data_IF_156150530543
#
_entry.id   IF_156150530543
#
_cell.length_a   1.000
_cell.length_b   1.000
_cell.length_c   1.000
_cell.angle_alpha   90.00
_cell.angle_beta   90.00
_cell.angle_gamma   90.00
#
_symmetry.space_group_name_H-M   'P 1'
#
loop_
_entity.id
_entity.type
_entity.pdbx_description
1 polymer ?
#
# COMPACT_ATOMS: atom_id res chain seq x y z
N UNK A 1 24.06 -7.96 40.43
CA UNK A 1 23.60 -8.31 41.99
C UNK A 1 24.63 -9.64 42.07
N UNK A 2 25.51 -9.97 43.00
CA UNK A 2 26.64 -10.83 42.93
C UNK A 2 26.19 -11.67 44.34
N UNK A 3 26.18 -13.08 43.74
CA UNK A 3 25.85 -14.17 44.77
C UNK A 3 24.53 -14.87 45.11
N UNK A 4 23.43 -14.48 44.28
CA UNK A 4 22.79 -14.94 43.96
C UNK A 4 22.57 -16.55 43.10
N UNK A 5 21.50 -17.34 42.90
CA UNK A 5 21.55 -18.50 41.85
C UNK A 5 19.97 -18.70 41.85
N UNK A 6 19.64 -19.26 40.29
CA UNK A 6 18.83 -19.89 40.28
C UNK A 6 18.37 -21.16 40.76
N UNK A 7 17.34 -21.38 41.02
CA UNK A 7 16.38 -22.90 41.14
C UNK A 7 15.26 -23.39 40.63
N UNK A 8 15.19 -24.04 40.32
CA UNK A 8 13.70 -24.78 39.77
C UNK A 8 13.04 -25.78 40.33
N UNK A 9 12.05 -26.29 40.52
CA UNK A 9 10.72 -27.03 41.18
C UNK A 9 10.57 -27.71 40.44
N UNK A 10 10.76 -27.91 39.48
CA UNK A 10 9.95 -29.28 38.51
C UNK A 10 10.81 -28.74 37.29
N UNK A 11 11.99 -28.22 37.09
CA UNK A 11 12.28 -28.51 35.50
C UNK A 11 12.17 -27.15 34.52
N UNK A 12 10.07 -26.67 35.03
CA UNK A 12 10.10 -25.58 34.11
C UNK A 12 9.79 -24.54 34.37
N UNK A 13 9.45 -24.32 36.02
CA UNK A 13 9.36 -22.56 36.97
C UNK A 13 10.81 -22.32 37.74
N UNK A 14 10.97 -21.56 37.20
CA UNK A 14 12.22 -20.81 37.26
C UNK A 14 12.15 -20.02 38.76
N UNK A 15 12.94 -19.89 39.48
CA UNK A 15 13.40 -19.06 40.56
C UNK A 15 14.65 -18.13 40.94
N UNK A 16 15.03 -16.89 41.10
CA UNK A 16 16.18 -16.51 41.58
C UNK A 16 15.98 -15.92 43.20
N UNK A 17 17.10 -16.69 43.76
CA UNK A 17 17.06 -16.58 45.02
C UNK A 17 18.10 -15.48 45.52
N UNK A 18 18.36 -14.69 46.16
CA UNK A 18 19.57 -13.87 46.68
C UNK A 18 20.18 -14.50 47.52
N UNK A 19 21.20 -13.92 48.34
CA UNK A 19 22.30 -15.04 49.18
C UNK A 19 21.91 -14.71 50.35
N UNK A 20 21.22 -13.86 50.36
CA UNK A 20 19.79 -14.45 51.88
C UNK A 20 19.12 -15.06 52.02
N UNK A 21 18.78 -15.74 50.88
CA UNK A 21 17.54 -16.92 51.08
C UNK A 21 16.04 -16.00 50.09
N UNK A 22 16.38 -15.16 49.96
CA UNK A 22 15.00 -14.12 49.63
C UNK A 22 14.50 -14.18 47.63
N UNK A 23 12.91 -14.55 47.38
CA UNK A 23 13.05 -14.83 45.64
C UNK A 23 13.12 -13.48 45.71
N UNK A 24 13.63 -13.23 44.74
CA UNK A 24 12.95 -12.18 43.83
C UNK A 24 11.73 -11.94 43.09
N UNK A 25 11.44 -10.58 43.17
CA UNK A 25 10.00 -10.64 42.41
C UNK A 25 10.19 -8.70 41.25
N UNK A 26 9.25 -9.28 40.69
CA UNK A 26 9.53 -7.88 39.59
C UNK A 26 10.24 -7.71 38.73
N UNK A 27 10.73 -6.67 38.30
CA UNK A 27 11.61 -5.97 37.21
C UNK A 27 13.55 -6.68 37.92
N UNK A 28 14.35 -6.99 37.31
CA UNK A 28 15.47 -7.27 37.95
C UNK A 28 16.81 -7.34 36.90
N UNK A 29 18.03 -6.70 37.55
CA UNK A 29 18.83 -6.98 36.68
C UNK A 29 19.92 -8.12 37.21
N UNK A 30 20.11 -9.28 36.70
CA UNK A 30 20.85 -10.42 37.06
C UNK A 30 21.90 -10.52 36.15
N UNK A 31 23.21 -10.20 36.53
CA UNK A 31 24.26 -10.17 35.83
C UNK A 31 24.33 -9.66 34.50
N UNK A 32 23.63 -8.50 34.06
CA UNK A 32 23.70 -7.78 32.93
C UNK A 32 22.47 -8.03 32.52
N UNK A 33 21.79 -9.00 32.52
CA UNK A 33 20.81 -9.57 31.88
C UNK A 33 19.19 -8.85 32.35
N UNK A 34 18.43 -8.56 32.06
CA UNK A 34 16.69 -7.85 32.05
C UNK A 34 16.35 -9.39 32.05
N UNK A 35 15.90 -9.06 33.31
CA UNK A 35 14.38 -10.26 33.60
C UNK A 35 13.58 -9.68 34.60
N UNK A 36 12.13 -10.81 34.38
CA UNK A 36 10.71 -10.43 35.08
C UNK A 36 10.96 -11.66 35.41
N UNK A 37 9.97 -11.72 37.17
CA UNK A 37 9.42 -12.63 37.67
C UNK A 37 8.19 -11.54 38.41
N UNK A 38 7.08 -12.75 38.35
CA UNK A 38 5.82 -12.49 38.39
C UNK A 38 6.09 -11.97 40.36
N UNK A 39 4.51 -12.37 40.92
CA UNK A 39 4.42 -12.01 42.29
C UNK A 39 4.43 -13.04 43.50
N UNK A 40 4.54 -14.54 42.24
CA UNK A 40 5.30 -15.39 43.36
C UNK A 40 6.52 -15.91 42.98
N UNK A 41 6.62 -14.84 42.57
CA UNK A 41 8.88 -15.35 42.01
C UNK A 41 9.16 -16.01 41.01
N UNK A 42 8.17 -16.08 40.25
CA UNK A 42 8.43 -16.99 38.83
C UNK A 42 8.89 -16.33 37.91
N UNK A 43 9.94 -16.98 37.24
CA UNK A 43 10.58 -16.36 35.89
C UNK A 43 9.59 -16.30 34.60
N UNK A 44 9.35 -15.08 34.22
CA UNK A 44 8.60 -15.13 32.65
C UNK A 44 9.55 -15.47 32.08
N UNK A 45 9.67 -16.71 31.40
CA UNK A 45 10.18 -17.12 29.91
C UNK A 45 9.45 -17.27 28.89
N UNK A 46 9.76 -17.11 27.56
CA UNK A 46 9.47 -17.83 26.06
C UNK A 46 7.80 -17.32 26.12
N UNK A 47 8.10 -16.12 26.20
CA UNK A 47 5.76 -15.64 26.22
C UNK A 47 6.13 -14.37 26.63
N UNK A 48 5.09 -13.68 25.78
CA UNK A 48 4.53 -12.24 26.19
C UNK A 48 3.93 -12.07 27.71
N UNK A 49 4.34 -10.99 28.29
CA UNK A 49 3.84 -10.30 29.37
C UNK A 49 3.17 -9.05 29.56
N UNK A 50 2.30 -8.45 30.04
CA UNK A 50 1.25 -7.62 30.06
C UNK A 50 1.87 -7.46 32.02
N UNK A 51 2.84 -5.94 31.85
CA UNK A 51 3.21 -5.31 32.68
C UNK A 51 3.17 -3.90 33.01
N UNK A 52 2.54 -3.23 34.01
CA UNK A 52 1.93 -1.74 34.13
C UNK A 52 1.43 -1.13 32.93
N UNK A 53 0.39 -2.28 32.29
CA UNK A 53 -0.27 -1.76 30.69
C UNK A 53 0.66 -1.97 29.77
N UNK A 54 2.01 -2.44 29.77
CA UNK A 54 2.58 -2.36 28.39
C UNK A 54 2.80 -4.17 28.41
N UNK A 55 3.08 -4.48 27.01
CA UNK A 55 3.51 -5.83 26.82
C UNK A 55 4.88 -6.01 26.48
N UNK A 56 5.21 -7.16 27.00
CA UNK A 56 6.96 -7.10 26.68
C UNK A 56 7.15 -8.81 26.36
N UNK A 57 8.11 -9.03 25.58
CA UNK A 57 8.22 -10.32 25.10
C UNK A 57 9.90 -10.49 25.92
N UNK A 58 10.01 -12.31 26.45
CA UNK A 58 11.23 -13.01 27.04
C UNK A 58 11.31 -13.68 26.35
N UNK A 59 12.78 -14.17 26.50
CA UNK A 59 13.49 -15.09 25.69
C UNK A 59 13.15 -16.17 26.40
N UNK A 60 13.02 -17.27 25.21
CA UNK A 60 12.76 -18.74 25.74
C UNK A 60 13.79 -19.61 25.99
N UNK A 61 15.22 -19.28 26.32
CA UNK A 61 16.27 -19.93 27.12
C UNK A 61 16.42 -19.60 28.37
N UNK A 62 16.43 -18.28 28.22
CA UNK A 62 16.82 -17.83 29.79
C UNK A 62 16.36 -17.06 30.15
N UNK A 63 15.15 -16.33 29.91
CA UNK A 63 13.84 -15.44 30.27
C UNK A 63 14.34 -13.72 30.46
N UNK A 64 15.39 -13.64 28.96
CA UNK A 64 16.47 -12.06 29.15
C UNK A 64 15.09 -11.35 28.36
N UNK A 65 15.09 -10.08 28.80
CA UNK A 65 14.15 -9.18 28.01
C UNK A 65 14.45 -8.97 27.15
N UNK A 66 13.32 -9.04 25.60
CA UNK A 66 13.98 -9.01 23.89
C UNK A 66 13.75 -7.25 24.30
N UNK A 67 14.48 -6.65 23.65
CA UNK A 67 14.93 -5.47 22.87
C UNK A 67 15.49 -5.21 21.70
N UNK A 68 15.23 -4.01 21.24
CA UNK A 68 16.04 -3.79 20.10
C UNK A 68 15.99 -4.57 18.87
N UNK A 69 14.66 -5.39 18.28
CA UNK A 69 14.57 -6.30 17.56
C UNK A 69 12.88 -6.69 16.97
N UNK A 70 13.31 -6.92 16.03
CA UNK A 70 12.02 -7.16 15.44
C UNK A 70 11.03 -8.61 15.90
N UNK A 71 9.34 -8.41 16.27
CA UNK A 71 9.13 -9.26 16.61
C UNK A 71 7.82 -9.51 15.69
N UNK A 72 7.53 -11.06 15.18
CA UNK A 72 6.87 -11.32 14.43
C UNK A 72 5.83 -12.30 15.18
N UNK A 73 4.62 -12.11 14.42
CA UNK A 73 3.09 -12.60 14.65
C UNK A 73 2.85 -13.28 13.51
N UNK A 74 2.75 -14.51 13.61
CA UNK A 74 2.31 -15.97 12.98
C UNK A 74 0.70 -16.02 13.15
N UNK A 75 0.01 -15.73 12.10
CA UNK A 75 -1.79 -15.58 12.93
C UNK A 75 -2.03 -16.45 11.59
N UNK A 76 -2.44 -18.16 12.32
CA UNK A 76 -3.62 -18.58 10.98
C UNK A 76 -4.44 -18.19 10.77
N UNK A 77 -5.30 -17.68 9.57
CA UNK A 77 -6.31 -17.54 9.24
C UNK A 77 -7.05 -18.89 8.44
N UNK A 78 -6.47 -19.98 7.84
CA UNK A 78 -7.31 -20.62 7.16
C UNK A 78 -7.13 -22.03 7.48
N UNK A 79 -7.93 -22.83 6.31
CA UNK A 79 -8.17 -23.95 7.00
C UNK A 79 -7.60 -25.48 6.97
N UNK A 80 -7.37 -26.53 7.28
CA UNK A 80 -6.25 -26.93 7.39
C UNK A 80 -5.64 -27.46 6.04
N UNK A 81 -6.61 -27.77 5.20
CA UNK A 81 -6.53 -27.78 3.85
C UNK A 81 -6.49 -26.83 3.15
N UNK A 82 -6.53 -26.02 3.40
CA UNK A 82 -5.91 -24.55 2.90
C UNK A 82 -5.35 -23.60 3.65
N UNK A 83 -3.78 -23.45 4.32
CA UNK A 83 -3.41 -22.35 4.92
C UNK A 83 -2.92 -21.39 4.71
N UNK A 84 -4.07 -20.30 5.61
CA UNK A 84 -3.34 -18.74 5.48
C UNK A 84 -2.83 -18.23 6.67
N UNK A 85 -1.50 -17.96 6.41
CA UNK A 85 -1.01 -17.70 7.29
C UNK A 85 -0.83 -15.78 6.92
N UNK A 86 -1.28 -14.75 8.46
CA UNK A 86 -1.02 -13.12 8.36
C UNK A 86 0.60 -13.22 9.16
N UNK A 87 1.38 -12.66 8.74
CA UNK A 87 2.49 -12.15 9.30
C UNK A 87 2.73 -10.69 9.52
N UNK A 88 2.49 -10.67 11.43
CA UNK A 88 2.28 -9.32 11.56
C UNK A 88 3.68 -8.56 12.50
N UNK A 89 3.82 -7.82 12.66
CA UNK A 89 5.10 -7.24 13.13
C UNK A 89 5.17 -6.06 14.06
N UNK A 90 6.08 -6.27 15.43
CA UNK A 90 6.16 -5.34 16.40
C UNK A 90 7.75 -5.30 16.35
N UNK A 91 8.05 -4.10 16.65
CA UNK A 91 9.47 -3.76 16.83
C UNK A 91 9.51 -3.62 18.10
N UNK A 92 10.40 -3.88 19.45
CA UNK A 92 10.72 -4.07 20.17
C UNK A 92 11.89 -2.86 20.55
N UNK A 93 11.16 -1.51 21.45
CA UNK A 93 12.10 -0.37 22.10
C UNK A 93 13.46 -1.11 22.57
N UNK A 94 13.94 -0.04 23.10
CA UNK A 94 15.45 0.17 24.14
C UNK A 94 15.23 -0.66 25.32
N UNK A 95 14.14 -0.20 25.65
CA UNK A 95 12.60 -0.68 26.69
C UNK A 95 12.41 -2.01 26.71
N UNK A 96 12.30 -2.38 25.69
CA UNK A 96 11.55 -4.27 25.47
C UNK A 96 10.29 -3.60 25.23
N UNK A 97 9.44 -2.31 25.26
CA UNK A 97 8.07 -2.36 24.90
C UNK A 97 7.94 -2.24 23.89
N UNK A 98 6.67 -2.68 22.43
CA UNK A 98 6.89 -2.05 21.12
C UNK A 98 6.78 -0.85 21.29
N UNK A 99 7.67 -0.37 20.26
CA UNK A 99 7.21 0.99 19.73
C UNK A 99 6.13 1.35 18.71
N UNK A 100 5.92 2.78 19.06
CA UNK A 100 4.77 3.33 18.33
C UNK A 100 4.78 4.53 17.82
N UNK A 101 4.03 4.73 16.62
CA UNK A 101 4.38 6.24 15.71
C UNK A 101 5.14 5.64 15.16
N UNK A 102 6.09 7.06 14.54
CA UNK A 102 7.18 7.17 13.12
C UNK A 102 8.48 6.44 14.07
N UNK A 103 9.00 5.42 13.09
CA UNK A 103 10.44 5.35 13.75
C UNK A 103 11.47 4.64 11.97
N UNK A 104 12.21 5.03 12.37
CA UNK A 104 13.50 4.78 11.28
C UNK A 104 14.66 3.98 12.05
N UNK A 105 14.09 2.66 11.27
CA UNK A 105 15.00 1.05 11.98
C UNK A 105 16.14 0.66 10.28
N UNK A 106 17.39 0.82 10.53
CA UNK A 106 18.22 0.32 9.29
C UNK A 106 17.74 1.39 8.48
N UNK A 107 17.89 2.96 8.28
CA UNK A 107 17.61 3.59 7.00
C UNK A 107 16.53 3.47 6.55
N UNK A 108 15.77 2.83 7.19
CA UNK A 108 14.37 2.56 6.79
C UNK A 108 13.05 3.48 7.65
N UNK A 109 12.64 4.03 6.78
CA UNK A 109 10.84 4.23 7.66
C UNK A 109 9.72 3.67 7.77
N UNK A 110 9.11 3.47 8.85
CA UNK A 110 8.14 2.64 9.23
C UNK A 110 7.09 4.01 10.11
N UNK A 111 5.51 2.63 10.34
CA UNK A 111 5.03 3.70 11.38
C UNK A 111 4.25 2.18 11.80
N UNK A 112 4.38 2.40 13.46
CA UNK A 112 3.80 1.57 14.44
C UNK A 112 2.19 2.40 14.58
N UNK A 113 1.57 1.41 14.63
CA UNK A 113 0.03 1.93 15.18
C UNK A 113 0.01 1.84 16.56
N UNK A 114 -0.90 2.68 17.06
CA UNK A 114 -1.02 2.37 18.37
C UNK A 114 -1.25 0.85 19.28
N UNK A 115 -1.64 0.09 18.31
CA UNK A 115 -1.59 -1.45 19.21
C UNK A 115 0.28 -1.82 18.62
N UNK A 116 1.21 -1.17 18.68
CA UNK A 116 2.19 -1.55 18.41
C UNK A 116 2.56 -2.36 16.73
N UNK A 117 1.78 -2.78 16.11
CA UNK A 117 1.70 -3.38 14.95
C UNK A 117 2.56 -2.27 13.67
N UNK A 118 2.95 -3.15 12.99
CA UNK A 118 3.94 -2.46 11.95
C UNK A 118 2.69 -2.07 10.79
N UNK A 119 2.43 -0.80 10.20
CA UNK A 119 1.84 -0.63 9.40
C UNK A 119 2.51 -1.46 8.10
N UNK A 120 1.63 -2.29 6.90
CA UNK A 120 2.10 -2.96 5.86
C UNK A 120 1.49 -3.29 4.76
N UNK A 121 1.69 -3.52 3.61
CA UNK A 121 0.92 -3.14 2.08
C UNK A 121 -0.33 -2.32 2.71
N UNK A 122 -0.43 -1.52 3.11
CA UNK A 122 -1.62 -0.76 3.21
C UNK A 122 -1.61 0.85 3.01
N UNK A 123 -2.59 1.64 3.19
CA UNK A 123 -3.05 2.86 3.24
C UNK A 123 -2.88 3.52 4.34
N UNK A 124 -2.03 4.40 5.23
CA UNK A 124 -2.11 4.89 6.31
C UNK A 124 -2.70 6.23 6.74
N UNK A 125 -3.91 6.94 7.42
CA UNK A 125 -3.65 8.35 7.83
C UNK A 125 -3.38 8.53 9.01
N UNK A 126 -2.43 9.30 8.86
CA UNK A 126 -1.29 10.11 10.29
C UNK A 126 -1.66 11.53 10.30
N UNK A 127 -2.19 11.88 11.46
CA UNK A 127 -2.24 13.53 10.70
C UNK A 127 -3.11 14.15 9.55
N UNK A 128 -3.99 13.34 9.15
CA UNK A 128 -4.53 13.93 8.23
C UNK A 128 -4.10 13.82 7.02
N UNK A 129 -2.89 13.67 6.78
CA UNK A 129 -2.30 12.82 5.32
C UNK A 129 -1.96 11.46 5.09
N UNK A 130 -1.87 10.86 4.07
CA UNK A 130 -2.42 9.67 3.80
C UNK A 130 -0.55 8.80 3.08
N UNK A 131 -0.10 7.96 3.81
CA UNK A 131 1.05 7.61 3.10
C UNK A 131 1.15 5.88 2.66
N UNK A 132 2.19 5.48 2.19
CA UNK A 132 1.71 4.15 1.23
C UNK A 132 2.41 3.58 2.21
N UNK A 133 2.55 2.25 2.52
CA UNK A 133 3.27 1.38 3.01
C UNK A 133 3.49 0.13 2.08
N UNK A 134 4.62 -0.17 1.46
CA UNK A 134 5.03 -1.80 0.59
C UNK A 134 4.71 -2.92 1.58
N UNK A 135 4.94 -4.14 1.24
CA UNK A 135 4.41 -5.50 1.61
C UNK A 135 5.77 -5.73 3.10
N UNK A 136 6.99 -4.83 3.22
CA UNK A 136 8.04 -4.55 3.91
C UNK A 136 7.62 -3.68 4.91
N UNK A 137 6.18 -3.24 5.39
CA UNK A 137 6.11 -2.01 5.93
C UNK A 137 7.13 -0.86 5.94
N UNK A 138 7.82 -0.48 4.46
CA UNK A 138 8.77 0.42 4.65
C UNK A 138 7.85 1.36 3.84
N UNK A 139 8.06 3.00 4.31
CA UNK A 139 7.46 3.76 3.68
C UNK A 139 7.84 3.93 2.19
N UNK A 140 7.06 4.08 1.21
CA UNK A 140 7.22 4.16 -0.43
C UNK A 140 6.99 5.91 -0.11
N UNK A 141 8.38 6.31 -1.43
CA UNK A 141 8.74 7.39 -1.30
C UNK A 141 8.67 7.65 -2.70
N UNK A 142 8.13 8.59 -3.24
CA UNK A 142 8.80 9.71 -4.84
C UNK A 142 8.25 8.57 -5.93
N UNK A 143 7.29 7.54 -5.68
CA UNK A 143 7.34 6.82 -6.77
C UNK A 143 6.11 6.02 -6.35
N UNK A 144 5.55 4.94 -7.61
CA UNK A 144 4.36 3.90 -7.33
C UNK A 144 4.56 2.98 -6.56
N UNK A 145 3.80 2.56 -5.61
CA UNK A 145 3.58 1.45 -4.80
C UNK A 145 1.85 0.54 -5.13
N UNK A 146 2.07 -0.11 -4.92
CA UNK A 146 0.76 -0.90 -5.06
C UNK A 146 0.35 -2.20 -3.71
N UNK A 147 -1.01 -1.31 -3.44
CA UNK A 147 -1.30 -2.18 -2.39
C UNK A 147 -2.63 -3.26 -2.53
N UNK A 148 -2.02 -4.66 -2.35
CA UNK A 148 -2.57 -5.98 -2.63
C UNK A 148 -3.30 -6.46 -1.48
N UNK A 149 -4.75 -6.82 -1.83
CA UNK A 149 -5.50 -7.46 -0.82
C UNK A 149 -6.13 -8.54 -1.47
N UNK A 150 -5.40 -9.58 -0.74
CA UNK A 150 -5.92 -11.17 -1.22
C UNK A 150 -7.22 -11.80 -0.79
N UNK A 151 -8.13 -12.23 -1.48
CA UNK A 151 -9.17 -12.77 -1.06
C UNK A 151 -9.03 -14.10 -1.90
N UNK A 152 -10.29 -15.21 -1.00
CA UNK A 152 -10.63 -16.23 -1.30
C UNK A 152 -10.46 -16.67 -2.42
N UNK A 153 -11.13 -16.39 -3.73
CA UNK A 153 -11.48 -15.98 -5.35
C UNK A 153 -10.33 -14.96 -6.21
N UNK A 154 -10.03 -13.83 -5.84
CA UNK A 154 -9.80 -12.92 -6.09
C UNK A 154 -8.53 -11.93 -5.15
N UNK A 155 -7.47 -11.84 -5.77
CA UNK A 155 -6.59 -10.35 -5.34
C UNK A 155 -6.96 -9.27 -6.03
N UNK A 156 -7.18 -8.57 -5.17
CA UNK A 156 -7.20 -6.74 -5.97
C UNK A 156 -6.06 -6.17 -5.90
N UNK A 157 -5.55 -5.33 -6.84
CA UNK A 157 -4.14 -4.43 -6.70
C UNK A 157 -5.06 -3.23 -6.86
N UNK A 158 -4.48 -2.59 -5.85
CA UNK A 158 -4.71 -0.75 -5.95
C UNK A 158 -3.10 -0.07 -5.92
N UNK A 159 -3.25 0.65 -7.08
CA UNK A 159 -1.67 1.71 -7.34
C UNK A 159 -1.68 3.35 -6.79
N UNK A 160 -0.98 3.68 -6.92
CA UNK A 160 -0.43 4.66 -6.22
C UNK A 160 0.57 5.38 -6.31
N UNK A 161 0.60 6.87 -6.29
CA UNK A 161 1.70 7.48 -6.46
C UNK A 161 2.06 8.22 -5.04
N UNK A 162 3.01 8.65 -4.54
CA UNK A 162 3.61 9.08 -3.57
C UNK A 162 4.65 10.43 -4.02
N UNK A 163 4.29 11.54 -3.01
CA UNK A 163 5.91 12.47 -2.90
C UNK A 163 6.94 11.68 -2.16
N UNK A 164 8.21 13.26 -2.45
CA UNK A 164 9.15 12.96 -1.81
C UNK A 164 8.89 12.95 -0.05
N UNK A 165 7.79 13.00 0.35
CA UNK A 165 7.35 12.39 2.14
C UNK A 165 7.09 11.47 2.30
N UNK A 166 6.62 11.10 1.38
CA UNK A 166 5.71 9.80 1.24
C UNK A 166 3.89 9.44 0.92
N UNK A 167 3.75 11.42 0.87
CA UNK A 167 2.27 11.34 1.28
C UNK A 167 1.59 11.13 -0.20
N UNK A 168 0.54 10.29 -0.09
CA UNK A 168 -0.10 10.09 -1.07
C UNK A 168 -0.27 10.99 -2.39
N UNK A 169 -0.61 11.51 -3.49
CA UNK A 169 -0.77 11.95 -4.45
C UNK A 169 -2.25 11.89 -4.56
N UNK A 170 -2.94 13.39 -5.17
CA UNK A 170 -4.06 13.45 -5.56
C UNK A 170 -4.77 14.19 -6.14
N UNK A 171 -5.58 14.32 -7.17
CA UNK A 171 -6.17 15.34 -8.16
C UNK A 171 -4.91 15.72 -8.82
N UNK A 172 -4.89 16.79 -9.40
CA UNK A 172 -3.80 17.25 -10.87
C UNK A 172 -2.85 18.09 -9.84
N UNK A 173 -1.69 17.36 -10.55
CA UNK A 173 -0.82 17.36 -10.13
C UNK A 173 0.40 17.33 -10.84
N UNK A 174 1.80 18.27 -11.06
CA UNK A 174 2.60 18.61 -11.44
C UNK A 174 4.38 17.70 -11.51
N UNK A 175 4.57 17.04 -12.02
CA UNK A 175 5.72 15.84 -11.19
C UNK A 175 6.50 15.45 -12.36
N UNK A 176 8.38 16.13 -12.25
CA UNK A 176 9.14 16.08 -13.16
C UNK A 176 8.59 16.34 -14.64
N UNK A 177 7.83 17.34 -14.52
CA UNK A 177 7.21 18.20 -15.78
C UNK A 177 6.39 18.10 -16.63
N UNK A 178 6.16 16.57 -16.18
CA UNK A 178 4.55 15.72 -16.55
C UNK A 178 3.54 16.28 -15.81
N UNK A 179 2.06 16.32 -16.23
CA UNK A 179 1.02 16.47 -15.57
C UNK A 179 0.33 15.46 -15.47
N UNK A 180 -0.25 15.15 -14.19
CA UNK A 180 -0.83 13.74 -13.77
C UNK A 180 -2.39 14.44 -13.20
N UNK A 181 -2.99 13.60 -13.41
CA UNK A 181 -4.66 13.18 -12.78
C UNK A 181 -4.79 12.14 -12.08
N UNK A 182 -4.71 12.35 -10.72
CA UNK A 182 -5.10 10.68 -9.79
C UNK A 182 -6.61 11.05 -9.45
N UNK A 183 -6.77 9.99 -8.90
CA UNK A 183 -8.54 10.27 -8.52
C UNK A 183 -8.89 10.45 -6.75
N UNK A 184 -9.58 10.84 -6.12
CA UNK A 184 -9.69 11.69 -5.11
C UNK A 184 -8.96 10.85 -3.87
N UNK A 185 -9.23 9.98 -4.69
CA UNK A 185 -8.54 8.67 -3.48
C UNK A 185 -7.44 8.63 -3.70
N UNK A 186 -6.19 9.27 -4.30
CA UNK A 186 -5.11 8.81 -4.82
C UNK A 186 -5.03 7.92 -5.89
N UNK A 187 -5.61 6.96 -6.17
CA UNK A 187 -5.77 5.80 -7.32
C UNK A 187 -5.12 6.38 -8.63
N UNK A 188 -4.61 5.79 -9.28
CA UNK A 188 -3.52 5.95 -10.52
C UNK A 188 -4.95 5.31 -11.40
N UNK A 189 -4.90 6.40 -12.62
CA UNK A 189 -5.98 6.32 -13.25
C UNK A 189 -5.45 5.52 -14.96
N UNK A 190 -6.41 5.46 -15.78
CA UNK A 190 -6.04 4.41 -17.13
C UNK A 190 -7.52 5.21 -17.98
N UNK A 191 -7.44 5.99 -19.03
CA UNK A 191 -8.42 5.61 -19.80
C UNK A 191 -9.03 7.29 -20.12
N UNK A 192 -9.99 7.51 -20.42
CA UNK A 192 -10.59 9.11 -19.98
C UNK A 192 -11.37 8.88 -18.83
N UNK A 193 -10.77 10.26 -18.46
CA UNK A 193 -10.78 10.79 -17.02
C UNK A 193 -11.58 12.33 -17.21
N UNK A 194 -13.07 12.39 -16.65
CA UNK A 194 -13.47 13.80 -16.91
C UNK A 194 -12.70 14.17 -15.67
N UNK A 195 -12.49 15.73 -15.22
CA UNK A 195 -11.92 16.10 -14.40
C UNK A 195 -12.15 17.76 -14.52
N UNK A 196 -12.34 18.36 -13.80
CA UNK A 196 -12.89 19.84 -13.85
C UNK A 196 -13.83 20.10 -15.23
N UNK A 197 -15.03 19.29 -15.43
CA UNK A 197 -15.93 19.30 -16.36
C UNK A 197 -15.63 18.78 -18.08
N UNK A 198 -13.71 18.31 -17.94
CA UNK A 198 -13.20 18.31 -19.12
C UNK A 198 -13.17 16.90 -19.12
N UNK A 199 -12.89 16.12 -20.47
CA UNK A 199 -12.41 14.91 -20.30
C UNK A 199 -11.11 14.55 -20.81
N UNK A 200 -9.95 14.01 -19.86
CA UNK A 200 -8.51 13.76 -20.43
C UNK A 200 -8.41 12.04 -20.88
N UNK A 201 -7.40 12.14 -21.42
CA UNK A 201 -6.68 10.93 -21.60
C UNK A 201 -5.62 10.82 -21.36
N UNK A 202 -5.70 9.91 -20.01
CA UNK A 202 -4.37 9.40 -19.18
C UNK A 202 -4.08 7.99 -19.66
N UNK A 203 -2.40 7.88 -18.82
CA UNK A 203 -1.97 6.58 -18.66
C UNK A 203 -1.45 6.71 -17.66
N UNK A 204 -1.47 5.77 -17.17
CA UNK A 204 -0.77 5.71 -15.38
C UNK A 204 -1.03 6.85 -14.44
N UNK A 205 -1.69 7.67 -15.03
CA UNK A 205 -2.44 9.26 -14.08
C UNK A 205 -1.50 10.25 -15.28
N UNK A 206 -0.85 9.67 -16.07
CA UNK A 206 -0.06 10.99 -16.68
C UNK A 206 -1.28 11.47 -18.26
N UNK A 207 -1.34 12.58 -18.15
CA UNK A 207 -1.86 13.43 -19.04
C UNK A 207 -1.53 12.98 -20.53
N UNK A 208 -2.38 12.39 -21.66
CA UNK A 208 -1.60 12.64 -22.71
C UNK A 208 -1.94 13.51 -23.52
N UNK A 209 -0.59 14.75 -23.73
CA UNK A 209 -0.76 16.06 -24.79
C UNK A 209 -0.43 15.65 -26.05
N UNK A 210 -0.85 16.59 -27.29
CA UNK A 210 -0.64 16.01 -28.63
C UNK A 210 -0.55 14.84 -29.10
N UNK A 211 -1.39 13.92 -28.42
CA UNK A 211 -1.17 12.42 -28.84
C UNK A 211 -2.46 11.86 -29.91
N UNK A 212 -2.53 11.26 -30.71
CA UNK A 212 -3.10 10.16 -31.18
C UNK A 212 -2.67 8.74 -30.48
N UNK A 213 -3.51 7.88 -29.90
CA UNK A 213 -3.02 6.83 -29.41
C UNK A 213 -4.14 5.55 -29.52
N UNK A 214 -4.30 4.50 -30.01
CA UNK A 214 -5.08 3.27 -29.36
C UNK A 214 -4.73 3.29 -28.31
N UNK A 215 -5.92 3.19 -27.78
CA UNK A 215 -6.09 2.58 -25.87
C UNK A 215 -6.93 1.04 -25.86
N UNK A 216 -6.41 0.56 -25.62
CA UNK A 216 -7.23 -1.22 -25.10
C UNK A 216 -7.41 -1.08 -23.61
N UNK A 217 -8.32 -0.70 -23.14
CA UNK A 217 -9.13 -1.32 -21.33
C UNK A 217 -8.92 -2.57 -21.20
N UNK A 218 -7.96 -2.74 -20.73
CA UNK A 218 -8.28 -4.06 -20.12
C UNK A 218 -9.55 -4.35 -19.02
N UNK A 219 -10.33 -5.70 -19.57
CA UNK A 219 -11.46 -6.05 -19.48
C UNK A 219 -11.77 -6.24 -17.46
N UNK A 220 -12.20 -4.80 -17.12
CA UNK A 220 -12.42 -4.56 -15.91
C UNK A 220 -14.01 -4.49 -15.73
N UNK A 221 -14.22 -5.90 -14.81
CA UNK A 221 -15.98 -6.42 -14.63
C UNK A 221 -16.65 -5.18 -13.87
N UNK A 222 -16.68 -4.16 -14.79
CA UNK A 222 -17.81 -2.68 -14.35
C UNK A 222 -18.34 -2.33 -15.18
N UNK A 223 -19.80 -2.36 -15.30
CA UNK A 223 -20.83 -1.98 -16.45
C UNK A 223 -20.85 -0.68 -17.21
N UNK A 224 -19.57 -0.56 -17.59
CA UNK A 224 -19.51 0.49 -18.32
C UNK A 224 -18.39 0.02 -19.39
N UNK A 225 -18.72 0.03 -20.60
CA UNK A 225 -18.40 -0.43 -21.69
C UNK A 225 -16.60 -0.71 -22.39
N UNK A 226 -16.16 -1.57 -22.76
CA UNK A 226 -14.80 -1.25 -23.16
C UNK A 226 -14.66 -0.37 -24.10
N UNK A 227 -13.81 0.59 -23.54
CA UNK A 227 -13.38 1.27 -24.38
C UNK A 227 -12.25 0.98 -24.79
N UNK A 228 -12.31 0.10 -26.33
CA UNK A 228 -10.84 0.01 -27.52
C UNK A 228 -11.66 1.20 -28.74
N UNK A 229 -10.47 1.93 -28.57
CA UNK A 229 -10.48 3.02 -29.76
C UNK A 229 -9.05 3.86 -29.64
N UNK A 230 -8.65 4.87 -30.84
CA UNK A 230 -8.07 5.54 -31.01
C UNK A 230 -8.37 6.79 -29.96
N UNK A 231 -8.03 7.94 -29.40
CA UNK A 231 -8.11 8.67 -28.67
C UNK A 231 -6.90 9.62 -29.08
N UNK A 232 -7.59 10.99 -29.95
CA UNK A 232 -6.84 12.17 -29.95
C UNK A 232 -7.10 13.29 -28.62
N UNK A 233 -5.59 13.47 -28.48
CA UNK A 233 -5.39 15.08 -27.48
C UNK A 233 -5.39 16.24 -27.74
N UNK A 234 -5.86 17.14 -27.54
CA UNK A 234 -4.77 18.97 -27.71
C UNK A 234 -3.70 18.93 -26.78
N UNK A 235 -3.08 20.10 -27.02
CA UNK A 235 -1.86 20.67 -26.52
C UNK A 235 -1.48 20.55 -24.81
N UNK A 236 -3.40 20.38 -23.88
CA UNK A 236 -3.75 20.42 -22.79
C UNK A 236 -4.33 19.31 -22.24
N UNK A 237 -4.05 18.54 -23.51
CA UNK A 237 -4.32 16.69 -22.88
C UNK A 237 -5.83 16.52 -23.23
N UNK A 238 -6.60 17.43 -23.77
CA UNK A 238 -8.18 17.40 -23.62
C UNK A 238 -8.23 16.49 -24.75
N UNK A 239 -9.43 15.68 -24.64
CA UNK A 239 -10.02 14.77 -25.29
C UNK A 239 -10.77 14.93 -26.77
N UNK A 240 -10.04 15.54 -28.04
CA UNK A 240 -10.94 15.48 -28.85
C UNK A 240 -12.05 15.10 -29.24
N UNK A 241 -13.29 15.88 -29.86
CA UNK A 241 -14.22 15.28 -30.24
C UNK A 241 -14.78 15.67 -31.66
N UNK A 242 -15.64 14.83 -32.31
CA UNK A 242 -16.17 15.66 -33.48
C UNK A 242 -14.88 15.64 -34.52
N UNK A 243 -14.91 16.43 -36.14
CA UNK A 243 -14.16 16.69 -36.45
C UNK A 243 -12.76 17.24 -36.46
N UNK A 244 -11.57 16.80 -36.43
CA UNK A 244 -10.35 17.31 -35.34
C UNK A 244 -9.66 16.80 -36.55
N UNK A 245 -8.40 17.72 -36.75
CA UNK A 245 -7.23 17.34 -37.54
C UNK A 245 -6.28 16.72 -36.22
N UNK A 246 -5.69 15.49 -36.55
CA UNK A 246 -4.59 14.74 -35.44
C UNK A 246 -3.86 15.49 -35.53
N UNK A 247 -2.75 14.81 -34.68
CA UNK A 247 -1.37 15.22 -34.76
C UNK A 247 -0.75 15.13 -35.70
N UNK A 248 -1.21 13.74 -36.61
CA UNK A 248 -0.78 13.18 -38.00
C UNK A 248 -1.22 14.59 -39.25
N UNK A 249 -1.80 15.31 -39.49
CA UNK A 249 -2.25 16.10 -39.97
C UNK A 249 -3.58 15.87 -40.24
N UNK A 250 -3.97 14.32 -40.23
CA UNK A 250 -4.99 14.31 -40.99
C UNK A 250 -6.64 14.20 -40.40
N UNK A 251 -7.24 14.61 -41.17
CA UNK A 251 -8.85 14.67 -40.46
C UNK A 251 -9.29 13.09 -39.72
N UNK A 252 -9.75 13.53 -38.58
CA UNK A 252 -10.41 12.42 -37.81
C UNK A 252 -11.60 13.06 -37.15
N UNK A 253 -12.67 11.68 -37.28
CA UNK A 253 -13.84 11.81 -36.52
C UNK A 253 -13.99 11.50 -35.34
N UNK A 254 -13.59 11.84 -34.03
CA UNK A 254 -13.53 11.76 -32.57
C UNK A 254 -15.52 11.46 -32.56
N UNK A 255 -15.80 10.44 -31.90
CA UNK A 255 -17.08 9.93 -31.52
C UNK A 255 -17.35 11.01 -30.38
N UNK A 256 -18.12 11.39 -30.06
CA UNK A 256 -18.38 12.53 -28.82
C UNK A 256 -18.96 11.32 -27.63
N UNK A 257 -19.43 10.74 -27.91
CA UNK A 257 -19.76 9.49 -26.87
C UNK A 257 -18.49 8.47 -27.32
N UNK A 258 -18.00 7.82 -26.22
CA UNK A 258 -17.12 6.81 -26.12
C UNK A 258 -18.29 5.71 -25.95
N UNK A 259 -18.32 5.24 -27.57
CA UNK A 259 -19.12 4.01 -28.24
C UNK A 259 -17.34 2.89 -28.59
N UNK A 260 -17.22 1.79 -28.51
CA UNK A 260 -16.31 1.35 -29.01
C UNK A 260 -16.68 0.99 -30.43
N UNK A 261 -15.91 1.24 -31.54
CA UNK A 261 -16.23 1.19 -32.99
C UNK A 261 -15.79 -0.48 -33.35
N UNK A 262 -16.70 -0.94 -33.71
CA UNK A 262 -16.43 -2.44 -34.28
C UNK A 262 -15.95 -3.12 -35.43
N UNK A 263 -16.52 -2.00 -36.53
CA UNK A 263 -16.49 -2.05 -37.85
C UNK A 263 -16.23 -1.14 -38.47
N UNK A 264 -16.03 -0.64 -39.86
CA UNK A 264 -15.95 -0.18 -40.91
C UNK A 264 -18.00 0.71 -41.04
N UNK A 265 -18.03 1.40 -40.73
CA UNK A 265 -19.30 2.06 -40.90
C UNK A 265 -19.56 2.92 -42.20
N UNK A 266 -20.69 3.93 -42.44
CA UNK A 266 -21.52 4.82 -42.45
C UNK A 266 -21.90 5.54 -41.39
N UNK A 267 -21.60 6.66 -41.37
CA UNK A 267 -21.91 7.52 -40.81
C UNK A 267 -22.43 9.13 -41.35
N UNK A 268 -23.83 9.53 -41.24
CA UNK A 268 -23.97 10.53 -41.93
C UNK A 268 -23.83 11.65 -40.41
N UNK A 269 -23.11 12.81 -41.01
CA UNK A 269 -22.77 13.79 -39.89
C UNK A 269 -23.17 15.36 -40.42
N UNK A 270 -23.73 15.84 -39.69
CA UNK A 270 -24.74 17.33 -40.53
C UNK A 270 -24.74 17.45 -41.67
N UNK A 271 -25.50 16.28 -42.21
CA UNK A 271 -26.31 15.83 -43.44
C UNK A 271 -25.35 15.14 -44.62
N UNK A 272 -24.01 15.19 -44.69
CA UNK A 272 -23.21 14.61 -45.27
C UNK A 272 -22.46 13.42 -44.85
N UNK A 273 -22.42 12.16 -46.17
CA UNK A 273 -22.02 10.73 -45.74
C UNK A 273 -20.85 10.84 -45.88
N UNK A 274 -20.17 10.15 -44.27
CA UNK A 274 -19.18 9.72 -43.92
C UNK A 274 -18.39 8.10 -44.21
N UNK A 275 -17.27 7.41 -45.02
CA UNK A 275 -17.03 6.58 -44.51
C UNK A 275 -15.60 6.45 -43.46
N UNK A 276 -15.99 5.69 -41.73
CA UNK A 276 -15.32 5.18 -41.52
C UNK A 276 -14.43 4.34 -41.29
N UNK A 277 -12.63 4.32 -41.19
CA UNK A 277 -12.24 3.24 -41.30
C UNK A 277 -11.63 2.55 -40.43
N UNK A 278 -11.32 1.34 -40.13
CA UNK A 278 -10.35 1.06 -39.14
C UNK A 278 -9.56 1.93 -38.73
N UNK A 279 -9.55 2.44 -37.47
CA UNK A 279 -8.57 3.92 -36.84
C UNK A 279 -9.39 5.63 -37.02
N UNK A 280 -10.80 4.95 -37.44
CA UNK A 280 -11.55 6.28 -37.32
C UNK A 280 -10.88 7.62 -38.31
N UNK A 281 -10.76 7.20 -39.51
CA UNK A 281 -9.75 7.49 -40.46
C UNK A 281 -11.23 8.22 -41.38
N UNK A 282 -11.83 9.07 -41.65
CA UNK A 282 -12.86 10.10 -42.44
C UNK A 282 -12.14 10.22 -43.86
N UNK A 283 -12.72 8.87 -44.86
CA UNK A 283 -12.82 9.19 -46.40
C UNK A 283 -13.63 9.89 -46.98
N UNK A 284 -13.23 11.24 -47.02
CA UNK A 284 -14.02 12.20 -48.38
C UNK A 284 -14.94 11.04 -49.44
N UNK A 285 -16.37 10.81 -48.99
CA UNK A 285 -17.09 10.48 -50.57
C UNK A 285 -16.85 11.56 -51.89
N UNK A 286 -16.43 11.18 -53.04
CA UNK A 286 -16.16 11.22 -54.07
C UNK A 286 -17.89 11.72 -54.52
#
# INVERSE_FOLDING_TARGET
>A
MTGGHFQSDNQKDWYYYTANGEKLTGWQNVDGVILYFDKEGKQVKGQKQEIDGKHYYFAYHNGALMTNQWYEHIIFNGYRTNPMYTHLFEYLGEDGAPVTGWHTIDNKRYYFQSDGLRAQNDVVTIEGKRYLFDYDGQLVKNTYGIVERPSMFFSSKTTYHTDADGVIQTGRQLIDGKEYIFSENGVVLNGIITFENKDYFVINSVVQKNSLKAYFAPVVYHNEGIFNGIYGTDENGIVLKGFQRGIDGQLHYFQPEVKSVTKPSWEEINGQRYRLTDGDYVEPTA
#
